data_IF_737952239444
#
_entry.id   IF_737952239444
#
_cell.length_a   1.000
_cell.length_b   1.000
_cell.length_c   1.000
_cell.angle_alpha   90.00
_cell.angle_beta   90.00
_cell.angle_gamma   90.00
#
_symmetry.space_group_name_H-M   'P 1'
#
loop_
_entity.id
_entity.type
_entity.pdbx_description
1 polymer ?
#
# COMPACT_ATOMS: atom_id res chain seq x y z
N UNK A 1 20.20 12.64 14.34
CA UNK A 1 19.50 13.57 13.27
C UNK A 1 17.96 12.84 13.79
N UNK A 2 16.96 13.65 13.90
CA UNK A 2 15.77 12.90 13.49
C UNK A 2 15.07 12.08 12.62
N UNK A 3 15.28 10.86 13.25
CA UNK A 3 14.04 10.51 11.53
C UNK A 3 12.78 10.76 11.45
N UNK A 4 12.17 11.07 10.35
CA UNK A 4 10.65 11.36 10.30
C UNK A 4 10.09 10.44 10.19
N UNK A 5 8.81 10.43 11.21
CA UNK A 5 7.64 9.34 10.96
C UNK A 5 7.33 9.19 9.71
N UNK A 6 6.42 8.23 9.12
CA UNK A 6 5.75 8.33 7.68
C UNK A 6 4.42 7.08 7.95
N UNK A 7 3.33 7.54 8.06
CA UNK A 7 2.44 6.59 7.28
C UNK A 7 2.04 6.57 6.34
N UNK A 8 1.78 4.91 5.81
CA UNK A 8 1.29 4.46 4.62
C UNK A 8 -0.12 4.49 4.30
N UNK A 9 -1.41 5.26 3.40
CA UNK A 9 -2.72 5.03 3.48
C UNK A 9 -2.92 4.60 1.82
N UNK A 10 -3.52 3.31 2.14
CA UNK A 10 -3.58 2.59 0.91
C UNK A 10 -4.95 2.42 0.59
N UNK A 11 -5.55 2.88 -0.99
CA UNK A 11 -6.76 2.65 -0.78
C UNK A 11 -6.86 1.23 -1.82
N UNK A 12 -6.90 0.05 -1.41
CA UNK A 12 -6.82 -1.30 -1.76
C UNK A 12 -7.73 -1.52 -2.90
N UNK A 13 -9.21 -0.28 -3.25
CA UNK A 13 -10.23 -0.65 -4.43
C UNK A 13 -9.09 -0.04 -5.64
N UNK A 14 -8.73 1.03 -5.49
CA UNK A 14 -7.63 1.78 -6.24
C UNK A 14 -6.54 1.04 -6.58
N UNK A 15 -5.98 0.34 -5.90
CA UNK A 15 -4.80 -0.54 -5.86
C UNK A 15 -5.31 -1.78 -6.75
N UNK A 16 -6.20 -2.17 -6.13
CA UNK A 16 -6.49 -3.35 -6.86
C UNK A 16 -6.65 -3.40 -8.62
N UNK A 17 -7.47 -2.25 -9.13
CA UNK A 17 -8.18 -2.00 -10.00
C UNK A 17 -6.79 -1.97 -10.83
N UNK A 18 -6.03 -0.87 -10.60
CA UNK A 18 -4.18 -0.77 -11.12
C UNK A 18 -3.73 -1.81 -11.23
N UNK A 19 -3.33 -2.60 -10.55
CA UNK A 19 -2.90 -4.41 -10.59
C UNK A 19 -3.61 -4.66 -11.74
N UNK A 20 -5.07 -4.75 -11.51
CA UNK A 20 -5.47 -5.37 -12.90
C UNK A 20 -5.10 -5.00 -14.62
N UNK A 21 -5.53 -3.31 -14.51
CA UNK A 21 -4.79 -2.60 -15.76
C UNK A 21 -3.71 -2.52 -16.51
N UNK A 22 -2.22 -2.67 -14.90
CA UNK A 22 -1.23 -2.90 -15.67
C UNK A 22 -0.76 -4.72 -16.13
N UNK A 23 -1.55 -5.04 -15.97
CA UNK A 23 -1.34 -6.60 -16.18
C UNK A 23 -0.44 -7.19 -15.33
N UNK A 24 -0.68 -6.94 -14.03
CA UNK A 24 0.54 -6.94 -12.88
C UNK A 24 -0.13 -8.38 -11.87
N UNK A 25 -0.97 -9.15 -12.68
CA UNK A 25 -1.88 -10.09 -11.60
C UNK A 25 -1.52 -10.88 -10.89
N UNK A 26 0.21 -11.29 -10.75
CA UNK A 26 0.72 -12.09 -9.66
C UNK A 26 1.20 -10.95 -8.22
N UNK A 27 0.78 -9.57 -8.62
CA UNK A 27 1.45 -8.72 -7.62
C UNK A 27 -0.25 -8.68 -6.67
N UNK A 28 -1.65 -9.25 -7.08
CA UNK A 28 -2.89 -9.06 -6.12
C UNK A 28 -2.53 -9.27 -4.64
N UNK A 29 -1.30 -10.22 -4.21
CA UNK A 29 -1.12 -10.39 -2.74
C UNK A 29 0.71 -9.70 -2.43
N UNK A 30 0.72 -8.14 -3.16
CA UNK A 30 1.43 -7.62 -2.91
C UNK A 30 1.78 -7.19 -1.19
N UNK A 31 3.22 -7.47 -0.96
CA UNK A 31 3.59 -7.02 0.48
C UNK A 31 3.44 -5.21 0.74
N UNK A 32 2.10 -4.98 0.94
CA UNK A 32 2.23 -3.17 1.53
C UNK A 32 3.06 -3.06 1.90
N UNK A 33 3.74 -3.70 3.27
CA UNK A 33 4.58 -2.71 4.30
C UNK A 33 6.12 -3.29 3.06
N UNK A 34 6.35 -4.05 2.62
CA UNK A 34 7.68 -3.94 1.97
C UNK A 34 7.38 -3.12 1.01
N UNK A 35 6.47 -2.85 -0.03
CA UNK A 35 6.33 -1.84 -1.14
C UNK A 35 7.18 -0.22 -0.40
N UNK A 36 5.69 -0.29 0.89
CA UNK A 36 5.41 1.20 1.41
C UNK A 36 7.14 1.30 1.98
N UNK A 37 7.73 0.49 2.12
CA UNK A 37 9.22 0.65 3.14
C UNK A 37 9.83 1.08 1.85
N UNK A 38 10.05 0.36 0.25
CA UNK A 38 10.48 0.66 -0.80
C UNK A 38 10.86 2.18 -1.23
N UNK A 39 9.43 2.63 -0.86
CA UNK A 39 9.08 4.23 -1.69
C UNK A 39 9.78 5.31 -0.09
N UNK A 40 9.97 4.82 1.22
CA UNK A 40 10.74 5.72 2.14
C UNK A 40 12.04 6.18 1.37
N UNK A 41 12.27 7.61 1.91
CA UNK A 41 13.50 8.34 1.68
C UNK A 41 14.27 8.07 3.09
N UNK A 42 15.58 8.57 2.70
CA UNK A 42 16.91 7.58 3.80
C UNK A 42 16.52 8.31 5.13
N UNK A 43 16.21 9.34 5.30
CA UNK A 43 15.79 9.65 6.57
C UNK A 43 14.47 9.47 7.29
N UNK A 44 13.53 8.27 6.65
CA UNK A 44 12.30 8.14 7.17
C UNK A 44 12.10 6.67 7.83
N UNK A 45 10.91 6.78 8.45
CA UNK A 45 10.99 5.30 9.02
C UNK A 45 9.51 4.78 8.62
N UNK A 46 9.14 3.85 8.58
CA UNK A 46 7.25 3.49 8.04
C UNK A 46 7.21 3.05 9.53
N UNK A 47 5.93 3.92 10.08
CA UNK A 47 5.55 3.66 11.16
C UNK A 47 3.91 2.63 11.38
N UNK A 48 3.40 2.81 10.33
CA UNK A 48 2.16 2.34 10.37
C UNK A 48 1.89 2.53 8.50
N UNK A 49 1.29 1.24 8.31
CA UNK A 49 0.56 0.86 6.91
C UNK A 49 -1.02 0.82 7.54
N UNK A 50 -2.19 1.82 6.94
CA UNK A 50 -3.40 1.54 6.82
C UNK A 50 -4.35 1.55 5.51
N UNK A 51 -4.92 -0.23 5.58
CA UNK A 51 -5.24 -0.17 4.61
C UNK A 51 -7.32 -0.42 4.15
N UNK A 52 -7.18 0.00 3.37
CA UNK A 52 -9.03 0.70 3.21
C UNK A 52 -8.99 -0.44 2.23
N UNK A 53 -10.28 -0.71 1.93
CA UNK A 53 -11.07 -0.99 0.61
C UNK A 53 -12.49 -1.35 0.96
N UNK A 54 -13.18 -1.48 -0.31
CA UNK A 54 -14.45 -1.12 -0.58
C UNK A 54 -15.11 -2.73 0.35
N UNK A 55 -16.14 -2.91 1.06
CA UNK A 55 -16.64 -3.98 1.56
C UNK A 55 -17.81 -4.43 0.71
N UNK A 56 -17.34 -5.93 -0.16
CA UNK A 56 -17.85 -6.30 -1.24
C UNK A 56 -19.48 -6.84 -0.04
N UNK A 57 -20.81 -5.78 -0.35
CA UNK A 57 -21.88 -6.37 0.13
C UNK A 57 -22.40 -7.37 -1.41
N UNK A 58 -22.89 -8.73 -0.76
CA UNK A 58 -23.63 -9.23 -1.25
C UNK A 58 -25.00 -9.03 -1.05
N UNK A 59 -25.88 -8.41 -1.90
CA UNK A 59 -27.48 -8.69 -1.52
C UNK A 59 -27.97 -9.57 -2.07
#
# INVERSE_FOLDING_TARGET
MSTERTIAYIDGYNLYHGICDARLQSSRWLDLRALSEALLKPQQHLDLVRYFTTMVRNN
#
